data_IF_491949456367
#
_entry.id   IF_491949456367
#
_cell.length_a   1.000
_cell.length_b   1.000
_cell.length_c   1.000
_cell.angle_alpha   90.00
_cell.angle_beta   90.00
_cell.angle_gamma   90.00
#
_symmetry.space_group_name_H-M   'P 1'
#
loop_
_entity.id
_entity.type
_entity.pdbx_description
1 polymer ?
#
# COMPACT_ATOMS: atom_id res chain seq x y z
N UNK A 1 -23.93 -35.19 52.51
CA UNK A 1 -22.88 -34.47 51.71
C UNK A 1 -22.96 -33.96 50.83
N UNK A 2 -23.35 -32.72 50.64
CA UNK A 2 -23.95 -32.11 49.00
C UNK A 2 -21.74 -31.50 48.92
N UNK A 3 -22.60 -32.23 47.47
CA UNK A 3 -20.86 -31.37 46.92
C UNK A 3 -21.39 -30.34 46.22
N UNK A 4 -20.51 -29.24 46.64
CA UNK A 4 -20.43 -28.22 45.45
C UNK A 4 -19.51 -28.04 44.65
N UNK A 5 -19.99 -27.95 43.44
CA UNK A 5 -19.22 -27.73 41.95
C UNK A 5 -18.56 -26.78 42.11
N UNK A 6 -17.65 -26.11 41.56
CA UNK A 6 -17.33 -24.47 41.61
C UNK A 6 -17.36 -24.35 40.04
N UNK A 7 -18.34 -23.55 40.09
CA UNK A 7 -18.62 -22.52 38.69
C UNK A 7 -17.16 -22.20 38.02
N UNK A 8 -16.45 -22.70 37.24
CA UNK A 8 -15.41 -22.43 36.32
C UNK A 8 -16.02 -21.37 35.66
N UNK A 9 -15.68 -19.99 35.73
CA UNK A 9 -15.95 -18.64 35.10
C UNK A 9 -15.16 -18.59 33.98
N UNK A 10 -15.06 -19.14 32.66
CA UNK A 10 -14.36 -19.23 31.70
C UNK A 10 -13.84 -17.23 31.92
N UNK A 11 -12.76 -16.71 31.51
CA UNK A 11 -12.75 -15.52 31.38
C UNK A 11 -13.45 -15.47 29.74
N UNK A 12 -14.42 -14.59 29.41
CA UNK A 12 -14.56 -13.98 27.83
C UNK A 12 -13.42 -13.03 27.75
N UNK A 13 -12.49 -13.56 26.70
CA UNK A 13 -11.49 -13.17 25.97
C UNK A 13 -12.62 -12.27 25.06
N UNK A 14 -13.02 -10.87 25.76
CA UNK A 14 -13.25 -9.64 24.69
C UNK A 14 -12.29 -9.37 23.80
N UNK A 15 -13.02 -10.00 22.30
CA UNK A 15 -11.91 -10.39 21.35
C UNK A 15 -11.71 -8.53 21.15
N UNK A 16 -10.54 -8.42 21.36
CA UNK A 16 -10.35 -6.54 20.86
C UNK A 16 -10.71 -6.31 19.95
N UNK A 17 -11.57 -5.42 19.80
CA UNK A 17 -12.23 -5.13 18.56
C UNK A 17 -11.37 -4.12 17.83
N UNK A 18 -11.29 -4.48 16.59
CA UNK A 18 -10.45 -3.54 15.28
C UNK A 18 -10.67 -1.82 15.59
N UNK A 19 -10.80 -1.09 16.40
CA UNK A 19 -11.09 -0.10 17.13
C UNK A 19 -10.16 0.64 16.23
N UNK A 20 -9.77 0.48 15.19
CA UNK A 20 -9.29 2.11 14.72
C UNK A 20 -10.23 2.87 13.57
N UNK A 21 -10.15 4.16 14.26
CA UNK A 21 -11.15 4.94 13.06
C UNK A 21 -10.32 5.78 12.59
N UNK A 22 -10.71 6.45 11.31
CA UNK A 22 -10.23 7.35 10.59
C UNK A 22 -10.32 8.66 11.53
N UNK A 23 -9.36 9.18 11.69
CA UNK A 23 -8.86 10.86 12.26
C UNK A 23 -9.73 12.01 11.42
N UNK A 24 -9.55 12.82 12.08
CA UNK A 24 -9.84 14.06 11.69
C UNK A 24 -9.33 14.73 10.39
N UNK A 25 -8.34 14.27 9.42
CA UNK A 25 -7.41 14.27 8.97
C UNK A 25 -7.94 13.30 7.68
N UNK A 26 -8.44 12.66 7.75
CA UNK A 26 -9.28 11.43 6.80
C UNK A 26 -10.76 11.90 6.51
N UNK A 27 -10.86 12.66 7.31
CA UNK A 27 -12.35 13.62 7.14
C UNK A 27 -12.62 14.96 5.94
N UNK A 28 -13.71 14.84 5.22
CA UNK A 28 -13.89 16.12 4.42
C UNK A 28 -13.76 17.52 5.32
N UNK A 29 -12.47 18.60 5.16
CA UNK A 29 -12.67 19.76 5.70
C UNK A 29 -13.30 20.82 5.35
N UNK A 30 -14.20 21.64 6.08
CA UNK A 30 -14.54 22.63 5.41
C UNK A 30 -13.20 23.87 4.79
N UNK A 31 -13.50 24.60 3.82
CA UNK A 31 -12.38 25.36 3.15
C UNK A 31 -11.30 24.63 2.62
N UNK A 32 -10.80 23.32 2.28
CA UNK A 32 -9.99 22.75 1.87
C UNK A 32 -9.67 22.38 0.31
N UNK A 33 -9.42 22.90 -0.44
CA UNK A 33 -9.78 22.57 -1.95
C UNK A 33 -9.37 21.04 -2.29
N UNK A 34 -10.30 20.54 -3.07
CA UNK A 34 -10.39 19.60 -3.18
C UNK A 34 -9.80 18.87 -4.56
N UNK A 35 -9.05 17.99 -4.76
CA UNK A 35 -8.54 17.48 -6.21
C UNK A 35 -9.60 16.89 -6.89
N UNK A 36 -9.21 16.50 -8.23
CA UNK A 36 -9.86 15.56 -9.02
C UNK A 36 -9.46 14.45 -9.64
N UNK A 37 -10.79 13.76 -9.45
CA UNK A 37 -10.36 12.15 -9.53
C UNK A 37 -10.67 11.95 -11.18
N UNK A 38 -9.75 11.04 -12.10
CA UNK A 38 -10.31 11.18 -13.23
C UNK A 38 -10.04 9.27 -13.47
N UNK A 39 -11.11 9.11 -13.86
CA UNK A 39 -11.40 7.21 -14.52
C UNK A 39 -10.52 7.11 -15.69
N UNK A 40 -10.03 5.83 -15.89
CA UNK A 40 -9.29 5.22 -16.87
C UNK A 40 -9.35 3.59 -16.55
N UNK A 41 -9.53 2.97 -17.89
CA UNK A 41 -9.43 1.29 -17.93
C UNK A 41 -8.07 0.96 -18.97
N UNK A 42 -7.33 0.19 -18.51
CA UNK A 42 -6.15 -0.48 -19.11
C UNK A 42 -6.38 -1.85 -19.64
N UNK A 43 -6.18 -2.04 -21.28
CA UNK A 43 -6.78 -3.15 -21.41
C UNK A 43 -5.78 -3.99 -22.38
N UNK A 44 -4.57 -2.78 -22.65
CA UNK A 44 -3.55 -3.18 -23.47
C UNK A 44 -2.08 -3.83 -23.47
N UNK A 45 -2.17 -4.19 -22.01
CA UNK A 45 -0.78 -4.55 -21.56
C UNK A 45 -0.18 -5.89 -22.17
N UNK A 46 1.08 -5.47 -22.50
CA UNK A 46 1.80 -6.19 -22.88
C UNK A 46 2.55 -7.41 -21.86
N UNK A 47 2.68 -7.53 -20.89
CA UNK A 47 3.03 -7.38 -19.68
C UNK A 47 2.31 -8.66 -19.19
N UNK A 48 0.97 -8.38 -19.17
CA UNK A 48 -0.13 -9.22 -18.47
C UNK A 48 -1.33 -8.87 -19.77
N UNK A 49 -0.93 -9.77 -20.73
CA UNK A 49 -1.52 -9.77 -21.78
C UNK A 49 -3.10 -10.11 -21.48
N UNK A 50 -4.24 -10.03 -22.34
CA UNK A 50 -5.65 -10.43 -22.17
C UNK A 50 -6.16 -9.69 -20.80
N UNK A 51 -5.62 -9.04 -19.86
CA UNK A 51 -6.14 -8.64 -18.72
C UNK A 51 -6.83 -7.16 -18.89
N UNK A 52 -7.70 -6.42 -18.04
CA UNK A 52 -8.13 -5.53 -18.57
C UNK A 52 -8.36 -5.08 -16.95
N UNK A 53 -7.96 -3.45 -16.64
CA UNK A 53 -7.98 -3.05 -15.14
C UNK A 53 -8.52 -1.88 -15.02
N UNK A 54 -9.47 -1.39 -14.05
CA UNK A 54 -9.77 -0.01 -13.85
C UNK A 54 -8.59 0.89 -12.89
N UNK A 55 -8.09 2.31 -13.33
CA UNK A 55 -7.36 3.04 -12.26
C UNK A 55 -7.66 4.37 -12.74
N UNK A 56 -7.50 5.12 -11.13
CA UNK A 56 -7.98 6.28 -11.16
C UNK A 56 -6.56 6.56 -10.89
N UNK A 57 -6.80 8.54 -11.45
CA UNK A 57 -5.56 9.90 -11.28
C UNK A 57 -5.99 10.29 -10.66
N UNK A 58 -5.54 10.32 -9.31
CA UNK A 58 -5.86 12.01 -8.36
C UNK A 58 -4.90 12.97 -8.79
N UNK A 59 -5.45 14.29 -8.93
CA UNK A 59 -4.71 15.10 -9.15
C UNK A 59 -5.26 16.44 -8.46
N UNK A 60 -3.99 16.96 -7.47
CA UNK A 60 -4.73 17.88 -6.44
C UNK A 60 -4.74 19.10 -6.71
N UNK A 61 -5.52 19.92 -6.30
CA UNK A 61 -5.60 21.68 -6.62
C UNK A 61 -4.47 22.22 -6.81
N UNK A 62 -3.66 21.62 -5.88
CA UNK A 62 -1.97 22.55 -5.53
C UNK A 62 -1.33 21.91 -7.20
N UNK A 63 -1.51 21.26 -7.54
CA UNK A 63 -0.81 20.61 -8.95
C UNK A 63 -0.50 21.73 -9.90
N UNK A 64 0.84 21.99 -10.68
CA UNK A 64 1.22 23.03 -11.62
C UNK A 64 1.93 22.71 -12.27
N UNK A 65 1.41 22.58 -13.60
CA UNK A 65 2.18 21.86 -14.44
C UNK A 65 3.42 21.91 -14.86
N UNK A 66 4.13 23.36 -14.44
CA UNK A 66 5.32 23.76 -14.83
C UNK A 66 6.64 23.26 -13.53
N UNK A 67 5.96 22.77 -12.58
CA UNK A 67 6.70 21.88 -11.46
C UNK A 67 6.36 20.63 -11.39
N UNK A 68 7.51 19.61 -11.59
CA UNK A 68 7.61 18.24 -11.54
C UNK A 68 6.68 17.56 -10.13
N UNK A 69 5.81 17.04 -10.20
CA UNK A 69 5.09 17.16 -8.65
C UNK A 69 5.59 15.21 -8.63
N UNK A 70 5.62 14.99 -6.94
CA UNK A 70 5.89 14.32 -6.63
C UNK A 70 4.87 12.76 -6.77
N UNK A 71 4.93 11.56 -6.94
CA UNK A 71 4.01 10.48 -7.41
C UNK A 71 3.44 9.19 -5.99
N UNK A 72 2.42 8.94 -5.99
CA UNK A 72 1.96 7.79 -5.06
C UNK A 72 1.17 6.93 -5.73
N UNK A 73 1.68 5.77 -5.80
CA UNK A 73 1.18 4.48 -6.64
C UNK A 73 0.48 3.76 -5.59
N UNK A 74 -0.74 2.85 -5.75
CA UNK A 74 -1.73 2.41 -4.83
C UNK A 74 -1.95 1.43 -5.62
N UNK A 75 -1.98 0.10 -4.97
CA UNK A 75 -2.52 -1.09 -5.60
C UNK A 75 -3.48 -1.42 -4.38
N UNK A 76 -4.61 -2.17 -5.33
CA UNK A 76 -5.46 -2.17 -5.23
C UNK A 76 -6.65 -0.76 -4.77
N UNK A 77 -6.24 -0.27 -5.50
CA UNK A 77 -6.46 1.45 -5.84
C UNK A 77 -8.20 1.87 -5.53
N UNK A 78 -8.79 1.06 -5.63
CA UNK A 78 -10.49 1.02 -5.52
C UNK A 78 -10.82 1.23 -3.78
N UNK A 79 -10.52 0.44 -3.43
CA UNK A 79 -10.27 0.27 -2.11
C UNK A 79 -9.74 1.78 -1.23
N UNK A 80 -8.64 2.49 -1.46
CA UNK A 80 -8.03 3.12 -0.77
C UNK A 80 -9.01 5.29 -1.41
N UNK A 81 -9.79 4.72 -2.30
CA UNK A 81 -10.43 5.80 -3.16
C UNK A 81 -11.97 5.93 -2.27
N UNK A 82 -12.65 5.05 -1.35
CA UNK A 82 -13.74 5.15 -1.09
C UNK A 82 -14.13 5.90 0.17
N UNK A 83 -14.73 7.20 -0.11
CA UNK A 83 -15.01 8.05 0.80
C UNK A 83 -15.82 7.67 2.39
N UNK A 84 -16.22 6.52 2.53
CA UNK A 84 -16.42 6.21 3.21
C UNK A 84 -15.50 5.00 4.07
N UNK A 85 -14.57 4.92 3.38
CA UNK A 85 -13.66 3.59 3.55
C UNK A 85 -12.87 3.79 5.08
N UNK A 86 -11.61 3.02 5.13
CA UNK A 86 -10.51 3.02 6.09
C UNK A 86 -9.57 3.92 6.20
N UNK A 87 -9.27 4.59 4.59
CA UNK A 87 -7.92 5.12 3.90
C UNK A 87 -8.40 6.28 3.59
N UNK A 88 -9.19 6.71 3.04
CA UNK A 88 -10.29 7.75 2.17
C UNK A 88 -8.81 8.83 1.80
N UNK A 89 -7.70 8.12 0.68
CA UNK A 89 -6.30 8.30 0.42
C UNK A 89 -6.59 10.22 -0.42
N UNK A 90 -7.51 10.38 -1.41
CA UNK A 90 -7.94 11.27 -1.31
C UNK A 90 -7.76 12.47 -0.91
N UNK A 91 -8.73 12.48 0.29
CA UNK A 91 -9.44 13.42 1.54
C UNK A 91 -8.24 13.59 2.47
N UNK A 92 -7.45 12.54 2.61
CA UNK A 92 -6.13 13.05 3.42
C UNK A 92 -5.01 13.55 2.35
N UNK A 93 -5.13 13.38 1.51
CA UNK A 93 -4.20 14.28 0.15
C UNK A 93 -4.19 15.87 0.53
N UNK A 94 -5.96 15.90 0.34
CA UNK A 94 -6.15 17.33 0.32
C UNK A 94 -6.28 18.04 1.33
N UNK A 95 -6.30 17.54 2.74
CA UNK A 95 -6.38 17.87 4.04
C UNK A 95 -4.53 18.30 4.19
N UNK A 96 -3.53 17.33 3.90
CA UNK A 96 -2.02 17.56 4.68
C UNK A 96 -1.39 18.51 3.17
N UNK A 97 -2.15 18.49 1.95
CA UNK A 97 -1.55 19.19 0.96
C UNK A 97 -2.04 20.66 1.43
N UNK A 98 -2.92 20.84 1.85
CA UNK A 98 -3.65 22.65 1.97
C UNK A 98 -2.79 22.92 3.35
N UNK A 99 -2.36 21.95 4.43
CA UNK A 99 -1.35 22.13 5.37
C UNK A 99 0.16 22.37 5.08
N UNK A 100 0.66 22.17 4.28
CA UNK A 100 1.87 21.94 3.69
C UNK A 100 2.51 20.99 4.28
N UNK A 101 1.62 19.78 4.59
CA UNK A 101 2.61 19.07 5.59
C UNK A 101 3.16 17.81 4.46
N UNK A 102 3.04 17.69 3.24
CA UNK A 102 3.13 16.46 2.18
C UNK A 102 3.54 17.45 0.97
N UNK A 103 4.85 17.51 -0.06
CA UNK A 103 4.75 18.15 -1.56
C UNK A 103 3.30 17.43 -1.90
N UNK A 104 3.51 18.65 -2.82
CA UNK A 104 2.66 18.30 -4.18
C UNK A 104 2.69 17.18 -4.78
N UNK A 105 1.48 16.12 -4.70
CA UNK A 105 1.92 14.55 -5.22
C UNK A 105 0.59 14.31 -6.16
N UNK A 106 0.59 13.58 -6.91
CA UNK A 106 -0.27 12.94 -7.36
C UNK A 106 -0.56 11.48 -7.65
N UNK A 107 -1.62 10.96 -7.24
CA UNK A 107 -2.18 9.75 -6.54
C UNK A 107 -2.45 8.98 -7.53
N UNK A 108 -1.73 8.04 -8.32
CA UNK A 108 -2.11 6.87 -8.99
C UNK A 108 -3.05 5.51 -8.25
N UNK A 109 -4.34 5.17 -8.63
CA UNK A 109 -4.97 4.09 -8.44
C UNK A 109 -5.30 3.20 -9.08
N UNK A 110 -4.44 1.60 -8.64
CA UNK A 110 -4.81 0.71 -10.11
C UNK A 110 -4.88 -0.31 -8.93
N UNK A 111 -6.24 -0.57 -10.10
CA UNK A 111 -6.72 -2.46 -9.73
C UNK A 111 -5.58 -3.70 -10.11
N UNK A 112 -6.27 -4.75 -9.44
CA UNK A 112 -5.15 -5.58 -10.28
C UNK A 112 -6.04 -6.34 -11.93
N UNK A 113 -5.44 -7.02 -12.47
CA UNK A 113 -6.08 -7.25 -13.88
C UNK A 113 -6.78 -8.14 -13.63
N UNK A 114 -7.70 -8.20 -14.51
CA UNK A 114 -9.49 -9.07 -14.65
C UNK A 114 -9.00 -9.70 -16.00
N UNK A 115 -9.55 -11.42 -16.27
CA UNK A 115 -9.39 -11.72 -17.48
C UNK A 115 -10.77 -12.09 -17.96
N UNK A 116 -11.09 -11.85 -18.75
CA UNK A 116 -12.52 -11.65 -18.64
C UNK A 116 -13.39 -13.22 -19.26
N UNK A 117 -14.44 -13.51 -18.65
CA UNK A 117 -14.65 -14.65 -19.13
C UNK A 117 -15.34 -14.88 -20.75
N UNK A 118 -14.80 -15.63 -21.19
CA UNK A 118 -15.02 -15.82 -23.16
C UNK A 118 -16.34 -16.91 -23.43
N UNK A 119 -16.98 -17.89 -22.26
CA UNK A 119 -17.75 -18.54 -22.27
C UNK A 119 -19.06 -18.10 -21.82
N UNK A 120 -20.25 -18.10 -22.50
CA UNK A 120 -21.68 -17.53 -20.96
C UNK A 120 -21.57 -18.26 -20.07
N UNK A 121 -21.95 -17.78 -18.97
CA UNK A 121 -21.93 -18.10 -17.53
C UNK A 121 -20.52 -18.27 -16.81
N UNK A 122 -19.54 -17.95 -17.23
CA UNK A 122 -18.62 -18.24 -16.77
C UNK A 122 -18.30 -17.17 -15.89
N UNK A 123 -17.38 -17.30 -14.94
CA UNK A 123 -16.82 -16.20 -14.25
C UNK A 123 -15.28 -15.50 -14.75
N UNK A 124 -15.51 -14.06 -14.77
CA UNK A 124 -14.23 -13.24 -14.92
C UNK A 124 -12.92 -13.90 -13.91
N UNK A 125 -11.91 -14.12 -14.24
CA UNK A 125 -11.28 -14.40 -13.49
C UNK A 125 -9.84 -13.66 -12.93
N UNK A 126 -10.01 -13.30 -11.48
CA UNK A 126 -8.74 -11.76 -11.16
C UNK A 126 -7.03 -12.40 -11.50
N UNK A 127 -6.62 -11.95 -11.55
CA UNK A 127 -4.82 -11.82 -11.81
C UNK A 127 -4.48 -11.52 -10.44
N UNK A 128 -5.07 -10.99 -9.69
CA UNK A 128 -4.55 -10.41 -8.57
C UNK A 128 -3.50 -10.69 -8.00
N UNK A 129 -3.48 -12.31 -7.18
CA UNK A 129 -2.41 -13.24 -6.43
C UNK A 129 -1.08 -13.14 -7.77
N UNK A 130 -1.29 -13.27 -9.11
CA UNK A 130 -0.41 -13.61 -10.05
C UNK A 130 0.62 -12.13 -10.44
N UNK A 131 -0.16 -11.11 -10.21
CA UNK A 131 0.53 -9.35 -10.14
C UNK A 131 0.89 -9.19 -8.97
N UNK A 132 0.50 -9.31 -8.05
CA UNK A 132 0.81 -9.07 -6.97
C UNK A 132 2.05 -9.81 -5.59
N UNK A 133 1.71 -11.23 -5.67
CA UNK A 133 1.83 -11.72 -4.91
C UNK A 133 3.60 -12.82 -5.37
N UNK A 134 3.90 -12.60 -6.48
CA UNK A 134 4.72 -13.04 -7.83
C UNK A 134 6.10 -12.14 -7.47
N UNK A 135 7.11 -12.72 -7.36
CA UNK A 135 7.97 -12.04 -6.89
C UNK A 135 8.96 -11.63 -8.00
N UNK A 136 9.95 -10.81 -8.24
CA UNK A 136 11.02 -10.33 -9.40
C UNK A 136 10.29 -8.91 -10.07
N UNK A 137 10.49 -8.36 -11.01
CA UNK A 137 10.48 -7.16 -11.70
C UNK A 137 8.92 -6.85 -12.11
N UNK A 138 7.86 -8.24 -13.19
CA UNK A 138 7.27 -7.84 -13.77
C UNK A 138 6.40 -6.94 -13.51
N UNK A 139 5.66 -6.86 -12.35
CA UNK A 139 4.63 -5.98 -12.23
C UNK A 139 5.04 -4.47 -11.98
N UNK A 140 6.39 -4.34 -11.48
CA UNK A 140 7.45 -3.32 -11.95
C UNK A 140 7.37 -2.36 -13.07
N UNK A 141 8.10 -3.65 -14.18
CA UNK A 141 8.04 -3.36 -15.14
C UNK A 141 6.63 -2.33 -15.98
N UNK A 142 5.50 -3.68 -15.48
CA UNK A 142 4.12 -2.94 -15.94
C UNK A 142 3.69 -1.42 -15.39
N UNK A 143 3.97 -1.39 -14.37
CA UNK A 143 3.77 -0.12 -13.87
C UNK A 143 4.27 0.99 -14.63
N UNK A 144 6.22 1.05 -15.05
CA UNK A 144 6.99 2.06 -15.39
C UNK A 144 6.51 1.87 -16.78
N UNK A 145 6.60 0.73 -17.29
CA UNK A 145 6.90 0.73 -19.16
C UNK A 145 5.60 1.05 -19.29
N UNK A 146 4.10 0.22 -18.71
CA UNK A 146 2.50 0.28 -19.70
C UNK A 146 1.94 1.36 -18.53
N UNK A 147 1.25 1.39 -17.61
CA UNK A 147 0.47 1.91 -16.86
C UNK A 147 0.77 3.48 -16.68
N UNK A 148 1.92 3.56 -15.86
CA UNK A 148 2.35 5.49 -15.40
C UNK A 148 2.52 6.11 -16.97
N UNK A 149 3.03 5.61 -18.07
CA UNK A 149 3.17 6.81 -19.47
C UNK A 149 1.18 6.67 -19.98
N UNK A 150 0.45 5.87 -19.64
CA UNK A 150 -0.55 5.98 -20.54
C UNK A 150 -1.60 6.78 -19.50
N UNK A 151 -1.45 6.41 -18.27
CA UNK A 151 -2.41 7.19 -17.08
C UNK A 151 -2.06 8.66 -16.38
N UNK A 152 -0.68 8.77 -16.81
CA UNK A 152 -0.48 10.49 -16.30
C UNK A 152 0.28 11.17 -17.46
N UNK A 153 -0.10 10.95 -19.03
CA UNK A 153 0.75 11.30 -20.07
C UNK A 153 0.65 12.95 -20.13
N UNK A 154 -0.46 13.85 -19.48
CA UNK A 154 -0.61 15.05 -19.36
C UNK A 154 -0.08 15.83 -18.17
N UNK A 155 0.97 14.80 -17.28
CA UNK A 155 0.87 15.03 -15.99
C UNK A 155 2.33 15.40 -15.71
N UNK A 156 2.96 16.16 -14.96
CA UNK A 156 4.76 16.98 -14.79
C UNK A 156 4.68 16.14 -13.80
N UNK A 157 5.44 14.60 -13.55
CA UNK A 157 6.01 14.05 -12.34
C UNK A 157 7.51 13.86 -12.64
N UNK A 158 7.99 14.29 -11.09
CA UNK A 158 9.40 13.66 -11.09
C UNK A 158 9.58 12.70 -11.74
N UNK A 159 10.82 12.99 -11.98
CA UNK A 159 11.89 11.92 -12.45
C UNK A 159 12.87 11.10 -10.55
N UNK A 160 12.94 11.70 -9.72
CA UNK A 160 13.62 11.26 -9.06
C UNK A 160 12.55 9.98 -8.37
N UNK A 161 13.37 9.55 -8.19
CA UNK A 161 12.83 8.39 -7.04
C UNK A 161 12.67 8.43 -5.72
N UNK A 162 13.12 9.31 -5.12
CA UNK A 162 12.71 9.88 -4.47
C UNK A 162 11.79 10.44 -4.04
N UNK A 163 10.74 10.81 -4.64
CA UNK A 163 9.69 11.56 -5.13
C UNK A 163 8.94 10.51 -5.48
N UNK A 164 8.86 9.27 -5.25
CA UNK A 164 7.79 8.36 -5.65
C UNK A 164 7.54 7.37 -4.81
N UNK A 165 6.58 6.72 -4.10
CA UNK A 165 5.72 6.28 -3.55
C UNK A 165 5.16 4.65 -4.06
N UNK A 166 5.29 3.53 -3.90
CA UNK A 166 4.00 2.40 -3.95
C UNK A 166 3.79 1.91 -2.48
N UNK A 167 2.58 2.17 -2.57
CA UNK A 167 1.58 1.78 -1.30
C UNK A 167 0.45 0.67 -1.78
N UNK A 168 0.30 -0.12 -0.88
CA UNK A 168 -0.69 -1.41 -0.88
C UNK A 168 -0.76 -2.25 0.69
N UNK A 169 -1.97 -2.70 0.48
CA UNK A 169 -2.05 -3.65 1.67
C UNK A 169 -2.64 -5.12 1.18
N UNK A 170 -1.83 -5.72 2.04
CA UNK A 170 -2.05 -7.45 1.99
C UNK A 170 -0.92 -8.23 0.55
N UNK A 171 -1.74 -8.41 -0.43
CA UNK A 171 -1.10 -8.93 -1.12
C UNK A 171 -0.20 -7.62 -1.75
N UNK A 172 -1.40 -6.15 -2.02
CA UNK A 172 -0.84 -5.12 -2.48
C UNK A 172 0.03 -4.81 -1.59
N UNK A 173 1.01 -4.89 -0.44
CA UNK A 173 1.65 -4.49 0.66
C UNK A 173 2.58 -4.82 -0.03
N UNK A 174 2.59 -6.83 0.10
CA UNK A 174 4.39 -7.19 -0.63
C UNK A 174 4.25 -6.55 -2.19
N UNK A 175 3.36 -5.99 -2.91
CA UNK A 175 3.26 -5.62 -4.39
C UNK A 175 4.06 -4.38 -4.55
N UNK A 176 3.60 -3.79 -3.76
CA UNK A 176 4.39 -2.54 -3.57
C UNK A 176 6.15 -2.43 -2.67
N UNK A 177 6.11 -3.52 -2.01
CA UNK A 177 7.87 -3.54 -1.74
C UNK A 177 8.15 -4.25 -2.80
N UNK A 178 8.10 -5.12 -3.50
CA UNK A 178 8.65 -5.78 -4.77
C UNK A 178 8.88 -4.70 -5.94
N UNK A 179 8.02 -4.00 -5.98
CA UNK A 179 8.38 -2.88 -6.92
C UNK A 179 9.59 -2.41 -6.59
N UNK A 180 9.80 -1.70 -5.41
CA UNK A 180 10.71 -0.81 -5.08
C UNK A 180 12.11 -1.47 -4.64
N UNK A 181 11.50 -2.83 -4.41
CA UNK A 181 13.10 -3.79 -4.14
C UNK A 181 13.65 -4.01 -5.72
N UNK A 182 12.98 -3.93 -6.42
CA UNK A 182 13.33 -4.46 -7.97
C UNK A 182 13.80 -3.51 -8.47
N UNK A 183 13.08 -2.35 -8.60
CA UNK A 183 13.34 -1.27 -9.32
C UNK A 183 13.54 0.24 -8.65
N UNK A 184 14.46 -0.01 -7.50
CA UNK A 184 15.22 1.39 -7.07
C UNK A 184 15.18 2.74 -7.32
N UNK A 185 16.02 2.82 -8.96
CA UNK A 185 16.00 3.11 -9.76
C UNK A 185 14.50 4.17 -9.76
N UNK A 186 13.14 3.25 -9.99
CA UNK A 186 11.74 4.33 -9.91
C UNK A 186 11.10 4.86 -8.77
N UNK A 187 11.46 3.60 -7.88
CA UNK A 187 10.61 4.22 -6.61
C UNK A 187 11.46 3.88 -5.53
N UNK A 188 11.51 4.63 -4.69
CA UNK A 188 12.28 4.59 -3.25
C UNK A 188 11.70 5.07 -1.67
N UNK A 189 10.29 5.06 -1.89
CA UNK A 189 9.29 5.20 -1.03
C UNK A 189 8.35 3.71 -1.03
N UNK A 190 8.08 3.36 0.23
CA UNK A 190 6.95 2.06 0.15
C UNK A 190 6.78 1.95 1.27
N UNK A 191 4.87 1.99 1.54
CA UNK A 191 3.96 1.59 2.04
C UNK A 191 3.26 0.55 2.26
N UNK A 192 3.54 -0.51 3.42
CA UNK A 192 3.23 -1.84 3.36
C UNK A 192 1.84 -1.82 4.38
N UNK A 193 0.79 -1.70 4.24
CA UNK A 193 0.25 -2.23 5.19
C UNK A 193 -0.69 -3.75 5.35
N UNK A 194 -0.43 -4.42 6.36
CA UNK A 194 -0.60 -6.64 6.23
C UNK A 194 0.08 -6.26 5.28
N UNK A 195 0.87 -6.66 5.00
CA UNK A 195 1.80 -7.00 4.41
C UNK A 195 2.39 -8.71 4.31
N UNK A 196 1.64 -9.23 2.80
CA UNK A 196 1.78 -10.79 2.72
C UNK A 196 3.12 -11.32 2.38
N UNK A 197 3.58 -10.98 3.43
CA UNK A 197 5.36 -11.18 2.75
C UNK A 197 5.49 -13.03 3.93
N UNK A 198 4.28 -13.63 3.40
CA UNK A 198 4.08 -15.34 3.73
C UNK A 198 4.03 -15.84 2.43
N UNK A 199 4.03 -16.86 2.63
CA UNK A 199 4.08 -18.13 1.50
C UNK A 199 3.03 -18.24 0.69
N UNK A 200 2.42 -17.12 0.21
CA UNK A 200 1.37 -17.12 -1.29
C UNK A 200 2.09 -17.65 -2.11
N UNK A 201 3.47 -16.80 -2.69
CA UNK A 201 4.36 -17.34 -3.93
C UNK A 201 5.56 -16.78 -3.66
N UNK A 202 6.30 -17.38 -2.32
CA UNK A 202 7.22 -17.31 -1.99
C UNK A 202 7.96 -15.65 -1.31
N UNK A 203 7.08 -14.87 -1.00
CA UNK A 203 7.25 -13.59 -0.19
C UNK A 203 8.24 -14.07 1.21
N UNK A 204 7.60 -15.18 1.74
CA UNK A 204 8.94 -14.95 3.28
C UNK A 204 10.09 -14.75 2.58
N UNK A 205 10.94 -15.37 1.65
CA UNK A 205 12.10 -14.88 1.41
C UNK A 205 12.86 -13.21 1.22
N UNK A 206 11.76 -12.45 1.41
CA UNK A 206 12.40 -10.99 1.83
C UNK A 206 13.44 -10.73 2.93
N UNK A 207 12.43 -11.32 3.91
CA UNK A 207 13.71 -10.94 5.38
C UNK A 207 15.30 -11.49 4.86
N UNK A 208 15.51 -12.49 4.47
CA UNK A 208 16.61 -13.41 3.98
C UNK A 208 17.56 -12.31 2.87
N UNK A 209 16.47 -12.00 1.75
CA UNK A 209 17.39 -11.13 0.45
C UNK A 209 17.65 -9.80 1.70
N UNK A 210 16.75 -9.06 2.64
CA UNK A 210 17.45 -7.66 3.05
C UNK A 210 18.53 -7.85 4.21
N UNK A 211 18.78 -8.88 4.94
CA UNK A 211 19.88 -9.50 5.55
C UNK A 211 21.23 -9.27 4.72
N UNK A 212 21.15 -10.19 3.50
CA UNK A 212 22.13 -10.28 2.27
C UNK A 212 22.60 -9.13 1.98
N UNK A 213 21.89 -8.27 1.58
CA UNK A 213 21.95 -6.59 1.20
C UNK A 213 22.68 -5.83 2.27
N UNK A 214 23.14 -5.71 3.59
CA UNK A 214 23.75 -5.18 4.55
C UNK A 214 24.96 -4.36 4.08
N UNK A 215 25.67 -4.80 3.25
CA UNK A 215 26.64 -4.37 3.07
C UNK A 215 26.55 -3.40 1.72
N UNK A 216 25.37 -3.81 0.91
CA UNK A 216 24.84 -2.33 -0.04
C UNK A 216 23.79 -2.41 -0.14
N UNK A 217 22.91 -1.74 0.99
CA UNK A 217 21.68 -1.52 0.64
C UNK A 217 20.84 -0.97 -0.17
N UNK A 218 19.86 -1.35 -0.41
CA UNK A 218 18.99 -0.41 -2.03
C UNK A 218 18.48 0.81 -0.81
N UNK A 219 18.65 1.93 -1.77
CA UNK A 219 18.10 3.37 -1.04
C UNK A 219 16.73 3.52 -1.37
N UNK A 220 16.08 2.25 -0.20
CA UNK A 220 14.76 2.39 0.37
C UNK A 220 14.32 2.84 1.66
N UNK A 221 13.01 3.54 1.27
CA UNK A 221 12.50 4.28 3.04
C UNK A 221 10.94 3.35 2.95
N UNK A 222 11.36 2.41 3.82
CA UNK A 222 9.65 1.64 4.29
C UNK A 222 9.26 2.01 5.22
N UNK A 223 7.66 1.91 5.63
CA UNK A 223 6.96 1.52 6.26
C UNK A 223 6.21 0.57 6.31
N UNK A 224 6.32 -0.23 7.16
CA UNK A 224 5.25 -1.17 7.43
C UNK A 224 4.24 -1.23 8.78
N UNK A 225 3.16 -1.64 8.29
CA UNK A 225 1.67 -1.39 9.65
C UNK A 225 1.43 -2.81 9.56
N UNK A 226 0.98 -3.31 10.44
CA UNK A 226 0.44 -4.76 10.94
C UNK A 226 0.28 -4.85 11.77
N UNK A 227 -0.65 -6.05 12.66
CA UNK A 227 -1.34 -6.31 14.56
C UNK A 227 -1.27 -7.75 14.68
N UNK A 228 -1.54 -8.01 16.09
CA UNK A 228 -0.91 -9.25 16.52
C UNK A 228 -2.23 -9.95 16.41
N UNK A 229 -3.25 -9.54 16.13
CA UNK A 229 -4.86 -10.44 15.52
C UNK A 229 -5.17 -10.21 13.82
N UNK A 230 -3.96 -10.50 13.16
CA UNK A 230 -4.01 -10.55 11.74
C UNK A 230 -3.73 -11.89 11.68
N UNK A 231 -3.66 -12.46 9.86
CA UNK A 231 -4.29 -13.66 9.76
C UNK A 231 -2.93 -14.56 10.25
N UNK A 232 -3.59 -15.69 10.65
CA UNK A 232 -3.04 -17.20 10.51
C UNK A 232 -3.23 -18.62 9.64
N UNK A 233 -2.67 -18.76 8.66
CA UNK A 233 -3.36 -19.92 8.18
C UNK A 233 -1.96 -20.64 7.26
N UNK A 234 -2.49 -21.64 5.90
CA UNK A 234 -1.91 -22.35 5.62
C UNK A 234 -0.72 -21.58 4.53
N UNK A 235 -0.57 -20.25 4.30
CA UNK A 235 0.64 -19.68 3.69
C UNK A 235 1.34 -18.74 5.24
N UNK A 236 0.66 -19.16 5.80
CA UNK A 236 2.01 -18.45 7.28
C UNK A 236 1.29 -17.72 7.96
N UNK A 237 2.42 -17.35 8.94
CA UNK A 237 1.61 -16.26 10.10
C UNK A 237 1.53 -14.54 9.74
N UNK A 238 0.95 -13.95 9.69
CA UNK A 238 1.23 -12.78 8.65
C UNK A 238 1.92 -11.16 9.78
N UNK A 239 1.42 -11.52 11.55
CA UNK A 239 2.07 -11.10 12.15
C UNK A 239 3.52 -11.08 12.53
N UNK A 240 3.98 -12.03 12.58
CA UNK A 240 5.53 -12.87 12.71
C UNK A 240 6.66 -12.93 10.78
N UNK A 241 5.39 -12.95 10.11
CA UNK A 241 6.28 -12.41 8.72
C UNK A 241 6.64 -10.90 8.69
N UNK A 242 5.76 -9.99 9.06
CA UNK A 242 5.97 -8.45 9.04
C UNK A 242 6.99 -7.85 10.26
N UNK A 243 7.10 -8.79 11.51
CA UNK A 243 7.99 -8.63 12.56
C UNK A 243 9.31 -9.35 11.52
N UNK A 244 9.34 -9.97 10.95
CA UNK A 244 10.36 -10.67 10.61
C UNK A 244 11.08 -10.08 9.14
N UNK A 245 10.68 -8.78 8.78
CA UNK A 245 10.66 -7.85 7.60
C UNK A 245 11.47 -6.37 8.56
N UNK A 246 10.46 -6.13 9.69
CA UNK A 246 11.41 -5.07 10.71
C UNK A 246 12.49 -5.65 10.86
N UNK A 247 12.69 -6.84 11.68
CA UNK A 247 13.79 -7.29 12.26
C UNK A 247 15.26 -6.91 11.32
N UNK A 248 14.51 -7.33 9.73
CA UNK A 248 15.58 -7.74 8.45
C UNK A 248 15.82 -6.31 8.24
N UNK A 249 14.58 -5.77 8.02
CA UNK A 249 15.49 -3.73 7.72
C UNK A 249 16.48 -2.89 8.76
N UNK A 250 16.00 -3.18 10.19
CA UNK A 250 16.49 -2.67 11.47
C UNK A 250 18.61 -3.43 11.01
N UNK A 251 18.21 -4.96 11.37
CA UNK A 251 19.74 -5.22 11.12
C UNK A 251 20.32 -4.89 9.65
N UNK A 252 20.21 -4.65 8.35
CA UNK A 252 20.26 -4.03 7.37
C UNK A 252 20.92 -2.77 7.31
N UNK A 253 19.95 -1.77 8.43
CA UNK A 253 20.38 -1.05 8.20
C UNK A 253 19.41 0.31 7.69
N UNK A 254 18.06 -0.61 7.11
CA UNK A 254 17.28 0.50 6.21
C UNK A 254 16.66 1.71 7.04
N UNK A 255 16.12 2.73 5.81
CA UNK A 255 15.27 3.85 7.03
C UNK A 255 13.79 3.39 6.86
N UNK A 256 13.60 2.85 7.72
CA UNK A 256 11.53 2.37 8.05
C UNK A 256 11.56 2.45 9.42
N UNK A 257 9.90 2.16 9.32
CA UNK A 257 9.28 2.62 10.52
C UNK A 257 8.18 1.15 10.20
N UNK A 258 7.79 1.16 11.59
CA UNK A 258 6.89 -0.37 11.85
C UNK A 258 6.06 -0.12 12.70
N UNK A 259 5.08 0.76 12.56
CA UNK A 259 3.50 0.58 13.17
C UNK A 259 2.92 -1.39 13.71
N UNK A 260 3.30 -1.33 14.82
CA UNK A 260 2.87 -2.81 15.32
C UNK A 260 1.66 -2.69 16.41
N UNK A 261 0.36 -3.23 15.92
CA UNK A 261 -0.83 -2.91 16.88
C UNK A 261 -1.98 -4.61 17.42
N UNK A 262 -2.56 -4.13 17.78
CA UNK A 262 -4.02 -5.36 18.01
C UNK A 262 -4.64 -5.43 16.74
N UNK A 263 -4.73 -4.82 15.66
CA UNK A 263 -5.73 -4.83 14.79
C UNK A 263 -5.44 -6.13 13.80
N UNK A 264 -6.35 -6.50 13.14
CA UNK A 264 -6.86 -7.87 12.29
C UNK A 264 -6.27 -7.31 10.89
N UNK A 265 -6.74 -8.45 9.87
CA UNK A 265 -6.47 -8.43 8.49
C UNK A 265 -7.35 -7.25 7.60
N UNK A 266 -7.39 -6.05 8.20
CA UNK A 266 -8.19 -5.01 7.47
C UNK A 266 -7.15 -3.43 7.36
N UNK A 267 -8.11 -2.55 6.73
CA UNK A 267 -7.11 -1.59 6.41
C UNK A 267 -7.88 -0.53 7.21
N UNK A 268 -8.17 -1.04 8.17
CA UNK A 268 -8.70 0.00 9.88
C UNK A 268 -7.36 1.01 10.49
N UNK A 269 -6.28 0.11 10.80
CA UNK A 269 -5.23 0.51 11.58
C UNK A 269 -4.19 1.50 10.43
N UNK A 270 -4.00 0.98 8.91
CA UNK A 270 -3.37 1.62 8.19
C UNK A 270 -4.20 2.96 7.90
N UNK A 271 -4.89 2.77 8.12
CA UNK A 271 -5.80 4.32 7.72
C UNK A 271 -5.91 4.97 8.73
N UNK A 272 -6.30 4.54 9.87
CA UNK A 272 -5.95 5.41 11.07
C UNK A 272 -4.63 6.62 10.96
N UNK A 273 -3.97 5.54 10.69
CA UNK A 273 -2.54 6.08 10.70
C UNK A 273 -1.69 6.56 9.61
N UNK A 274 -2.55 6.54 8.73
CA UNK A 274 -2.24 6.48 6.65
C UNK A 274 -1.67 8.81 7.29
N UNK A 275 -2.15 9.52 7.55
CA UNK A 275 -2.13 10.96 7.67
C UNK A 275 -0.18 11.08 8.05
N UNK A 276 0.32 10.36 9.83
CA UNK A 276 1.24 10.27 10.10
C UNK A 276 2.71 9.21 9.19
N UNK A 277 1.75 8.48 8.59
CA UNK A 277 2.75 7.78 7.85
C UNK A 277 3.28 8.08 6.29
N UNK A 278 2.20 9.38 6.25
CA UNK A 278 2.91 10.21 4.48
C UNK A 278 3.67 11.13 5.02
N UNK A 279 3.09 11.87 6.79
CA UNK A 279 4.04 12.79 7.00
C UNK A 279 5.70 12.47 7.40
N UNK A 280 5.95 11.14 7.77
CA UNK A 280 7.22 10.03 8.02
C UNK A 280 7.77 10.17 6.48
N UNK A 281 7.16 9.58 5.80
CA UNK A 281 7.70 9.14 4.36
C UNK A 281 8.13 10.50 3.47
N UNK A 282 7.73 11.61 3.83
CA UNK A 282 7.90 12.73 3.35
C UNK A 282 8.88 13.76 4.50
N UNK A 283 9.17 13.52 5.55
CA UNK A 283 9.42 14.11 6.62
C UNK A 283 10.87 15.45 5.72
N UNK A 284 11.61 14.68 4.88
CA UNK A 284 12.99 15.19 4.64
C UNK A 284 12.83 15.77 2.93
N UNK A 285 11.41 15.82 2.49
CA UNK A 285 11.33 15.88 1.33
C UNK A 285 11.19 17.50 1.05
N UNK A 286 11.38 18.62 -0.13
CA UNK A 286 10.95 19.77 0.01
C UNK A 286 9.43 19.85 -0.04
N UNK A 287 9.27 20.80 1.17
CA UNK A 287 8.11 21.09 1.02
C UNK A 287 7.38 22.24 0.00
N UNK A 288 6.27 23.09 -0.58
CA UNK A 288 5.98 24.14 -1.09
C UNK A 288 6.31 25.24 -0.46
#
# INVERSE_FOLDING_TARGET
MRILFPLLTLPLSLLAADNYEPGAEAQPQDGVPRGEIRKGTFEQSQIFPGTTRDYWVYVPKQYDAARAACLTVFFDGAAYLKPDGAVRAPVVFDNLLAKGDIPVTIGVFVNPGVIKATQPGAKDRSNRSFEYDSLGDRNARFLIEELLPAATKELNITADPAGRVVCGMSSGGIAAFTVAWERPDAFRKVVSHIGSFTNIRGGYVYPGLIRKSKKEPKPLRVFLQDGSNDLDNLHGNWPLANQDMAAALKFAGYDYDFAFGEGGHSPKHGGAIFPETLRWLWRDWPKP
#
